data_IF_818489221769
#
_entry.id   IF_818489221769
#
_cell.length_a   1.000
_cell.length_b   1.000
_cell.length_c   1.000
_cell.angle_alpha   90.00
_cell.angle_beta   90.00
_cell.angle_gamma   90.00
#
_symmetry.space_group_name_H-M   'P 1'
#
loop_
_entity.id
_entity.type
_entity.pdbx_description
1 polymer ?
#
# COMPACT_ATOMS: atom_id res chain seq x y z
N UNK A 1 17.15 39.82 -23.73
CA UNK A 1 16.63 38.87 -22.44
C UNK A 1 16.75 37.50 -23.28
N UNK A 2 17.07 36.84 -22.89
CA UNK A 2 16.93 35.46 -24.01
C UNK A 2 16.36 34.60 -22.58
N UNK A 3 15.09 34.41 -22.76
CA UNK A 3 14.58 32.83 -22.26
C UNK A 3 14.84 31.81 -22.75
N UNK A 4 16.42 31.62 -22.66
CA UNK A 4 16.87 30.35 -22.77
C UNK A 4 16.34 29.06 -21.83
N UNK A 5 15.36 28.26 -22.51
CA UNK A 5 15.00 26.52 -22.27
C UNK A 5 15.68 26.32 -21.39
N UNK A 6 16.16 25.45 -20.44
CA UNK A 6 17.11 24.40 -19.75
C UNK A 6 16.97 23.26 -20.80
N UNK A 7 18.64 23.11 -20.50
CA UNK A 7 18.92 21.73 -21.75
C UNK A 7 17.43 20.70 -20.88
N UNK A 8 17.81 19.66 -22.35
CA UNK A 8 17.03 18.29 -21.55
C UNK A 8 17.88 17.49 -21.33
N UNK A 9 19.02 17.65 -20.99
CA UNK A 9 20.52 16.81 -20.65
C UNK A 9 20.12 17.37 -18.76
N UNK A 10 20.02 18.75 -18.39
CA UNK A 10 19.97 19.37 -17.09
C UNK A 10 18.36 18.82 -16.75
N UNK A 11 17.68 19.19 -17.26
CA UNK A 11 16.37 19.07 -16.81
C UNK A 11 16.26 17.24 -16.32
N UNK A 12 16.46 16.48 -16.99
CA UNK A 12 17.19 15.10 -16.73
C UNK A 12 17.80 14.92 -15.48
N UNK A 13 18.96 15.50 -15.27
CA UNK A 13 19.15 15.44 -14.17
C UNK A 13 18.98 15.75 -13.21
N UNK A 14 18.66 16.99 -13.02
CA UNK A 14 17.90 18.25 -11.77
C UNK A 14 16.41 17.10 -11.63
N UNK A 15 15.71 16.19 -12.30
CA UNK A 15 14.70 15.27 -12.02
C UNK A 15 15.45 13.94 -11.00
N UNK A 16 16.72 13.50 -11.57
CA UNK A 16 16.92 12.55 -10.62
C UNK A 16 17.54 12.68 -9.61
N UNK A 17 18.02 14.02 -9.19
CA UNK A 17 18.80 14.57 -8.22
C UNK A 17 17.66 14.92 -7.04
N UNK A 18 16.24 15.00 -7.70
CA UNK A 18 15.15 15.41 -6.75
C UNK A 18 14.43 13.95 -6.37
N UNK A 19 14.65 12.97 -7.42
CA UNK A 19 14.04 11.27 -6.83
C UNK A 19 15.08 11.12 -5.88
N UNK A 20 16.39 10.97 -6.03
CA UNK A 20 16.77 10.78 -5.27
C UNK A 20 17.10 11.11 -4.05
N UNK A 21 16.80 12.60 -3.25
CA UNK A 21 16.26 13.25 -2.46
C UNK A 21 14.92 12.72 -1.83
N UNK A 22 13.87 12.70 -2.42
CA UNK A 22 13.19 12.16 -2.00
C UNK A 22 12.99 10.57 -1.44
N UNK A 23 14.13 9.88 -2.22
CA UNK A 23 14.01 8.52 -1.81
C UNK A 23 14.90 8.45 -0.35
N UNK A 24 15.66 9.07 -0.04
CA UNK A 24 16.47 9.21 1.01
C UNK A 24 15.59 9.99 2.04
N UNK A 25 15.20 11.11 1.92
CA UNK A 25 14.00 10.99 3.03
C UNK A 25 13.08 10.68 3.37
N UNK A 26 12.44 9.58 2.43
CA UNK A 26 11.67 8.55 2.30
C UNK A 26 12.08 7.63 3.87
N UNK A 27 13.40 6.99 3.47
CA UNK A 27 14.11 6.18 4.04
C UNK A 27 14.47 6.49 5.44
N UNK A 28 14.97 7.19 5.68
CA UNK A 28 14.87 8.46 6.95
C UNK A 28 14.20 8.25 7.67
N UNK A 29 12.33 8.34 7.12
CA UNK A 29 11.69 8.64 7.65
C UNK A 29 11.39 7.30 8.08
N UNK A 30 11.17 6.26 7.48
CA UNK A 30 11.08 4.77 7.69
C UNK A 30 11.64 4.45 8.81
N UNK A 31 12.82 4.64 9.00
CA UNK A 31 14.06 4.37 9.96
C UNK A 31 13.66 5.10 11.62
N UNK A 32 13.56 6.42 11.58
CA UNK A 32 12.90 7.03 12.82
C UNK A 32 11.55 6.66 13.12
N UNK A 33 10.63 6.40 11.94
CA UNK A 33 9.49 5.80 12.79
C UNK A 33 9.31 5.11 12.96
N UNK A 34 10.45 3.62 12.36
CA UNK A 34 10.52 2.41 12.75
C UNK A 34 11.08 2.24 14.66
N UNK A 35 11.71 3.17 14.48
CA UNK A 35 12.75 2.93 15.98
C UNK A 35 11.98 3.95 16.88
N UNK A 36 10.75 4.89 16.57
CA UNK A 36 9.88 5.37 17.47
C UNK A 36 8.43 4.36 17.99
N UNK A 37 8.17 3.45 16.77
CA UNK A 37 7.41 2.35 16.53
C UNK A 37 7.63 1.16 17.76
N UNK A 38 8.93 0.86 17.46
CA UNK A 38 9.33 -0.27 18.13
C UNK A 38 9.69 0.07 19.90
N UNK A 39 9.71 1.39 20.47
CA UNK A 39 9.24 2.33 21.68
C UNK A 39 8.31 1.99 22.01
N UNK A 40 7.06 2.21 21.42
CA UNK A 40 6.08 2.35 21.16
C UNK A 40 5.51 0.89 21.82
N UNK A 41 5.54 0.14 21.09
CA UNK A 41 5.49 -1.60 21.04
C UNK A 41 6.00 -2.03 22.49
N UNK A 42 7.06 -1.52 22.52
CA UNK A 42 7.35 -2.21 24.18
C UNK A 42 6.58 -1.67 25.13
N UNK A 43 6.15 -0.70 25.22
CA UNK A 43 5.58 0.33 26.29
C UNK A 43 3.97 -0.65 25.66
N UNK A 44 3.41 -0.98 24.83
CA UNK A 44 2.16 -1.87 24.68
C UNK A 44 2.09 -3.60 25.51
N UNK A 45 3.02 -3.87 25.27
CA UNK A 45 3.56 -5.29 25.26
C UNK A 45 3.05 -5.14 27.34
N UNK A 46 4.41 -4.08 27.87
CA UNK A 46 3.80 -3.45 29.48
C UNK A 46 2.76 -3.56 29.66
N UNK A 47 1.98 -2.87 29.21
CA UNK A 47 0.53 -2.32 29.66
C UNK A 47 -0.27 -3.65 29.35
N UNK A 48 -0.14 -4.51 27.50
CA UNK A 48 -0.88 -5.71 27.92
C UNK A 48 -0.52 -6.83 29.08
N UNK A 49 0.74 -6.76 29.54
CA UNK A 49 0.84 -7.59 30.37
C UNK A 49 0.45 -7.27 31.78
N UNK A 50 0.56 -5.79 32.22
CA UNK A 50 -0.29 -5.61 33.67
C UNK A 50 -1.92 -5.76 33.04
N UNK A 51 -2.77 -5.77 32.40
CA UNK A 51 -4.15 -6.46 32.07
C UNK A 51 -4.52 -7.50 32.32
N UNK A 52 -3.48 -8.48 31.34
CA UNK A 52 -3.49 -9.94 31.81
C UNK A 52 -3.16 -10.38 33.14
N UNK A 53 -3.14 -9.84 33.65
CA UNK A 53 -1.99 -10.26 35.05
C UNK A 53 -3.17 -9.68 36.18
N UNK A 54 -3.44 -8.92 35.87
CA UNK A 54 -4.55 -8.03 36.81
C UNK A 54 -6.37 -8.41 36.06
N UNK A 55 -6.45 -8.98 35.01
CA UNK A 55 -8.14 -9.61 34.75
C UNK A 55 -8.65 -8.37 34.34
N UNK A 56 -8.02 -7.16 33.88
CA UNK A 56 -8.70 -5.79 33.58
C UNK A 56 -8.79 -5.57 32.00
N UNK A 57 -10.24 -4.94 31.33
CA UNK A 57 -9.73 -4.84 30.17
C UNK A 57 -9.47 -3.17 30.08
N UNK A 58 -9.56 -1.99 30.90
CA UNK A 58 -9.20 -0.64 30.53
C UNK A 58 -8.49 -0.13 31.85
N UNK A 59 -7.83 0.79 32.15
CA UNK A 59 -7.10 1.65 33.25
C UNK A 59 -7.62 2.89 33.00
N UNK A 60 -8.09 3.70 33.23
CA UNK A 60 -7.81 4.81 33.51
C UNK A 60 -6.93 5.86 34.36
N UNK A 61 -6.12 6.73 33.76
CA UNK A 61 -4.94 7.43 33.89
C UNK A 61 -4.94 8.67 33.70
N UNK A 62 -4.27 9.80 34.61
CA UNK A 62 -4.55 10.87 34.70
C UNK A 62 -3.66 11.47 33.14
N UNK A 63 -2.88 10.31 32.47
CA UNK A 63 -2.52 10.90 31.15
C UNK A 63 -3.31 10.32 29.97
N UNK A 64 -4.15 9.40 30.05
CA UNK A 64 -4.84 8.98 29.40
C UNK A 64 -5.51 7.67 29.97
N UNK A 65 -6.41 6.77 29.21
CA UNK A 65 -7.05 5.81 29.24
C UNK A 65 -6.83 4.51 28.07
N UNK A 66 -6.10 3.08 28.49
CA UNK A 66 -5.60 2.32 27.72
C UNK A 66 -6.34 1.24 28.20
N UNK A 67 -6.57 0.71 26.86
CA UNK A 67 -8.17 -0.44 27.09
C UNK A 67 -7.12 -1.70 26.13
N UNK A 68 -7.84 -3.15 26.52
CA UNK A 68 -7.11 -4.18 25.86
C UNK A 68 -8.26 -4.35 24.72
N UNK A 69 -7.72 -4.37 23.58
CA UNK A 69 -8.82 -4.96 22.73
C UNK A 69 -8.24 -6.10 21.98
N UNK A 70 -9.27 -6.89 21.24
CA UNK A 70 -9.12 -8.32 20.69
C UNK A 70 -9.21 -7.50 19.31
N UNK A 71 -8.67 -7.78 18.27
CA UNK A 71 -8.17 -7.83 17.53
C UNK A 71 -8.01 -8.57 16.22
N UNK A 72 -8.72 -9.07 15.88
CA UNK A 72 -9.50 -10.76 14.88
C UNK A 72 -8.96 -9.99 13.50
N UNK A 73 -8.34 -10.82 12.60
CA UNK A 73 -7.56 -10.36 11.47
C UNK A 73 -8.07 -11.64 11.09
N UNK A 74 -8.57 -11.46 9.30
CA UNK A 74 -9.50 -13.03 8.31
C UNK A 74 -8.78 -13.29 7.75
N UNK A 75 -8.17 -14.46 7.34
CA UNK A 75 -7.34 -14.66 6.18
C UNK A 75 -7.27 -15.91 5.67
N UNK A 76 -7.27 -16.02 4.33
CA UNK A 76 -7.33 -17.47 3.67
C UNK A 76 -6.28 -18.13 3.29
N UNK A 77 -5.82 -19.69 3.52
CA UNK A 77 -4.90 -20.19 2.44
C UNK A 77 -5.43 -21.13 1.48
N UNK A 78 -6.70 -20.75 1.42
CA UNK A 78 -7.33 -21.69 0.23
C UNK A 78 -8.58 -20.55 -0.70
N UNK A 79 -7.67 -19.94 -1.64
CA UNK A 79 -8.71 -18.96 -1.81
C UNK A 79 -9.78 -20.06 -3.13
N UNK A 80 -9.58 -21.11 -3.56
CA UNK A 80 -10.79 -21.95 -4.27
C UNK A 80 -11.90 -22.31 -3.56
N UNK A 81 -11.69 -22.31 -2.20
CA UNK A 81 -12.67 -22.98 -1.25
C UNK A 81 -13.25 -21.66 -1.48
N UNK A 82 -12.67 -20.23 -0.59
CA UNK A 82 -13.26 -19.19 -0.55
C UNK A 82 -14.24 -18.92 -1.35
N UNK A 83 -13.53 -18.72 -2.69
CA UNK A 83 -13.87 -18.16 -4.22
C UNK A 83 -15.71 -19.02 -3.89
N UNK A 84 -15.32 -20.60 -3.29
CA UNK A 84 -16.76 -21.25 -4.20
C UNK A 84 -17.79 -20.87 -3.12
N UNK A 85 -17.53 -20.62 -1.74
CA UNK A 85 -18.28 -20.20 -0.81
C UNK A 85 -18.74 -18.85 -0.81
N UNK A 86 -17.96 -18.02 -1.46
CA UNK A 86 -18.86 -16.30 -1.89
C UNK A 86 -19.77 -16.56 -3.18
N UNK A 87 -19.78 -17.53 -4.14
CA UNK A 87 -20.67 -17.51 -5.30
C UNK A 87 -21.65 -18.67 -4.72
N UNK A 88 -21.47 -19.47 -3.69
CA UNK A 88 -22.74 -20.20 -3.24
C UNK A 88 -23.42 -19.18 -2.20
N UNK A 89 -23.22 -18.15 -1.52
CA UNK A 89 -23.77 -17.40 -0.49
C UNK A 89 -24.05 -16.15 -0.86
N UNK A 90 -23.67 -16.10 -2.16
CA UNK A 90 -23.76 -14.70 -2.84
C UNK A 90 -23.09 -13.05 -2.31
N UNK A 91 -21.62 -13.56 -1.76
CA UNK A 91 -21.04 -12.28 -0.44
C UNK A 91 -20.16 -11.81 -1.76
N UNK A 92 -19.56 -11.54 -2.47
CA UNK A 92 -18.42 -10.99 -3.02
C UNK A 92 -18.02 -9.92 -2.09
N UNK A 93 -19.08 -9.31 -1.11
CA UNK A 93 -18.54 -8.22 -0.66
C UNK A 93 -17.89 -8.33 0.59
N UNK A 94 -17.42 -9.61 0.75
CA UNK A 94 -16.55 -9.92 1.45
C UNK A 94 -14.72 -9.37 1.27
N UNK A 95 -14.83 -9.65 -0.08
CA UNK A 95 -13.72 -8.64 -0.58
C UNK A 95 -13.35 -7.67 -0.82
N UNK A 96 -12.63 -6.73 -1.09
CA UNK A 96 -12.39 -5.54 -1.26
C UNK A 96 -12.44 -5.44 -2.96
N UNK A 97 -12.85 -4.45 -3.12
CA UNK A 97 -13.28 -3.85 -4.10
C UNK A 97 -12.05 -3.52 -5.21
N UNK A 98 -11.29 -4.13 -5.68
CA UNK A 98 -9.99 -3.96 -6.25
C UNK A 98 -9.80 -4.59 -7.41
N UNK A 99 -9.92 -3.87 -9.03
CA UNK A 99 -9.36 -4.42 -10.06
C UNK A 99 -8.12 -4.97 -9.97
N UNK A 100 -7.57 -6.05 -10.15
CA UNK A 100 -6.06 -6.74 -10.82
C UNK A 100 -6.09 -5.92 -12.03
N UNK A 101 -5.13 -5.24 -12.24
CA UNK A 101 -4.27 -4.61 -13.61
C UNK A 101 -4.20 -5.39 -14.09
N UNK A 102 -2.92 -6.27 -13.80
CA UNK A 102 -2.51 -7.29 -14.65
C UNK A 102 -3.44 -8.78 -14.94
N UNK A 103 -4.54 -8.88 -14.02
CA UNK A 103 -4.93 -9.93 -14.74
C UNK A 103 -6.06 -9.16 -15.65
N UNK A 104 -6.43 -8.64 -15.43
CA UNK A 104 -7.37 -7.65 -16.76
C UNK A 104 -7.06 -7.13 -18.01
N UNK A 105 -5.07 -6.83 -17.85
CA UNK A 105 -5.02 -6.68 -19.25
C UNK A 105 -4.50 -8.11 -19.61
N UNK A 106 -4.43 -9.12 -19.31
CA UNK A 106 -4.32 -10.35 -19.77
C UNK A 106 -5.36 -10.68 -20.24
N UNK A 107 -6.06 -10.72 -19.72
CA UNK A 107 -7.73 -10.92 -20.33
C UNK A 107 -8.28 -10.41 -21.76
N UNK A 108 -7.98 -8.98 -21.71
CA UNK A 108 -8.29 -7.78 -22.74
C UNK A 108 -7.43 -7.82 -24.04
N UNK A 109 -6.05 -8.73 -23.87
CA UNK A 109 -5.05 -9.11 -24.38
C UNK A 109 -5.19 -10.72 -25.30
N UNK A 110 -5.93 -11.01 -25.04
CA UNK A 110 -6.34 -12.52 -25.23
C UNK A 110 -7.52 -12.22 -26.71
N UNK A 111 -6.89 -13.18 -27.44
CA UNK A 111 -7.60 -12.70 -28.73
C UNK A 111 -9.43 -13.26 -28.91
N UNK A 112 -9.72 -13.96 -28.14
CA UNK A 112 -11.64 -13.90 -27.62
C UNK A 112 -12.15 -12.69 -27.41
N UNK A 113 -11.23 -11.81 -26.71
CA UNK A 113 -11.63 -11.00 -25.80
C UNK A 113 -11.22 -9.52 -26.55
N UNK A 114 -10.70 -9.70 -27.20
CA UNK A 114 -10.14 -8.52 -28.59
C UNK A 114 -11.27 -7.62 -28.62
N UNK A 115 -11.20 -6.16 -28.23
CA UNK A 115 -11.68 -5.04 -27.89
C UNK A 115 -13.01 -5.39 -27.20
N UNK A 116 -13.28 -5.90 -26.24
CA UNK A 116 -14.59 -6.22 -25.53
C UNK A 116 -14.01 -5.28 -24.08
N UNK A 117 -14.81 -4.80 -23.59
CA UNK A 117 -14.65 -3.73 -22.46
C UNK A 117 -15.29 -4.35 -21.56
N UNK A 118 -15.75 -4.82 -20.21
CA UNK A 118 -16.42 -5.52 -19.27
C UNK A 118 -17.39 -4.10 -19.21
N UNK A 119 -18.69 -4.70 -18.81
CA UNK A 119 -19.54 -3.80 -18.66
C UNK A 119 -19.22 -3.67 -17.02
N UNK A 120 -19.18 -2.08 -16.91
CA UNK A 120 -19.38 -1.47 -15.68
C UNK A 120 -17.78 -0.85 -15.61
N UNK A 121 -16.65 -1.25 -16.84
CA UNK A 121 -15.45 -0.88 -16.30
C UNK A 121 -15.32 0.50 -17.27
N UNK A 122 -14.38 1.04 -17.02
CA UNK A 122 -13.85 2.11 -17.89
C UNK A 122 -12.38 2.52 -17.44
N UNK A 123 -11.89 2.63 -19.04
CA UNK A 123 -10.47 3.22 -18.84
C UNK A 123 -9.83 4.32 -19.65
N UNK A 124 -9.18 4.50 -19.03
CA UNK A 124 -8.23 6.13 -19.74
C UNK A 124 -6.98 5.63 -19.57
N UNK A 125 -6.41 6.51 -20.22
CA UNK A 125 -4.87 6.31 -20.77
C UNK A 125 -4.23 7.62 -20.86
N UNK A 126 -3.27 7.74 -20.38
CA UNK A 126 -2.57 9.31 -20.27
C UNK A 126 -0.88 8.48 -20.57
N UNK A 127 0.04 9.77 -21.18
CA UNK A 127 1.25 9.64 -21.78
C UNK A 127 2.17 10.62 -20.47
N UNK A 128 2.98 9.75 -20.16
CA UNK A 128 3.74 9.90 -19.08
C UNK A 128 5.42 9.71 -19.38
N UNK A 129 6.28 10.52 -18.57
CA UNK A 129 7.99 10.53 -18.73
C UNK A 129 8.08 9.28 -17.56
N UNK A 130 8.80 8.91 -18.30
CA UNK A 130 9.92 7.53 -17.17
C UNK A 130 11.13 7.98 -17.50
N UNK A 131 12.19 8.09 -16.74
CA UNK A 131 13.02 8.45 -16.21
C UNK A 131 14.17 7.64 -15.87
N UNK A 132 15.29 7.26 -16.52
CA UNK A 132 15.77 6.11 -16.37
C UNK A 132 17.76 6.51 -16.23
N UNK A 133 18.16 5.68 -15.03
CA UNK A 133 19.39 6.10 -15.45
C UNK A 133 20.16 5.58 -16.54
N UNK A 134 21.59 6.36 -16.79
CA UNK A 134 22.36 5.73 -18.16
C UNK A 134 22.78 4.30 -17.88
N UNK A 135 22.47 3.57 -19.02
CA UNK A 135 23.66 2.09 -19.49
C UNK A 135 24.70 2.76 -18.76
N UNK A 136 25.66 2.44 -17.96
CA UNK A 136 26.96 2.63 -17.96
C UNK A 136 27.66 1.93 -18.14
N UNK A 137 28.67 1.67 -18.46
CA UNK A 137 29.46 1.09 -18.25
C UNK A 137 30.24 1.16 -16.65
#
# INVERSE_FOLDING_TARGET
MENSKPSLPKLVKAFRALRDKRSQLKKDYKEEDKTLETKQDKIKEVLLTHCRENDINSVKTDEGTFTRTKKVNYWTNDWEKLHEFILEHEIPDILQRRISQTNLREWLDDEEHKGLLPKGLQADAEYTITIQKPRGT
#
